data_IF_493470878960
#
_entry.id   IF_493470878960
#
_cell.length_a   1.000
_cell.length_b   1.000
_cell.length_c   1.000
_cell.angle_alpha   90.00
_cell.angle_beta   90.00
_cell.angle_gamma   90.00
#
_symmetry.space_group_name_H-M   'P 1'
#
loop_
_entity.id
_entity.type
_entity.pdbx_description
1 polymer ?
#
# COMPACT_ATOMS: atom_id res chain seq x y z
N UNK A 1 8.64 1.56 -16.51
CA UNK A 1 7.47 1.01 -16.08
C UNK A 1 6.59 1.74 -15.29
N UNK A 2 5.47 0.90 -15.03
CA UNK A 2 4.41 1.67 -14.35
C UNK A 2 4.86 1.10 -12.86
N UNK A 3 5.06 1.92 -11.56
CA UNK A 3 5.10 1.34 -10.12
C UNK A 3 3.52 1.65 -9.91
N UNK A 4 3.00 0.91 -9.15
CA UNK A 4 1.68 0.51 -8.29
C UNK A 4 1.90 -0.16 -6.99
N UNK A 5 1.76 0.13 -5.53
CA UNK A 5 1.31 -0.79 -4.79
C UNK A 5 0.19 -1.86 -5.07
N UNK A 6 -1.10 -1.64 -5.45
CA UNK A 6 -1.79 -2.82 -6.20
C UNK A 6 -2.49 -1.86 -7.34
N UNK A 7 -3.70 -2.92 -7.67
CA UNK A 7 -4.73 -2.77 -8.81
C UNK A 7 -6.21 -2.73 -8.44
N UNK A 8 -7.19 -2.47 -9.05
CA UNK A 8 -8.37 -2.90 -8.77
C UNK A 8 -8.65 -4.14 -8.07
N UNK A 9 -8.00 -5.21 -8.62
CA UNK A 9 -8.16 -6.75 -8.51
C UNK A 9 -7.39 -7.48 -7.64
N UNK A 10 -6.43 -6.21 -6.72
CA UNK A 10 -5.85 -6.40 -5.34
C UNK A 10 -6.31 -5.82 -4.55
N UNK A 11 -6.34 -6.23 -3.10
CA UNK A 11 -6.40 -5.74 -2.07
C UNK A 11 -5.83 -4.14 -1.95
N UNK A 12 -6.82 -3.40 -1.32
CA UNK A 12 -6.32 -2.45 -1.14
C UNK A 12 -4.77 -1.97 0.36
N UNK A 13 -4.28 -0.96 0.29
CA UNK A 13 -2.57 -1.69 1.15
C UNK A 13 -3.14 -1.43 2.37
N UNK A 14 -4.21 -1.31 2.90
CA UNK A 14 -4.75 -1.43 4.14
C UNK A 14 -5.05 -2.67 4.27
N UNK A 15 -5.80 -2.91 3.78
CA UNK A 15 -6.52 -4.60 3.55
C UNK A 15 -5.61 -5.81 3.58
N UNK A 16 -4.61 -5.24 2.97
CA UNK A 16 -3.50 -5.95 2.58
C UNK A 16 -2.44 -6.20 4.28
N UNK A 17 -2.13 -4.68 4.74
CA UNK A 17 -1.43 -5.09 5.57
C UNK A 17 -1.91 -5.58 7.19
N UNK A 18 -3.91 -5.46 7.10
CA UNK A 18 -4.06 -6.35 7.92
C UNK A 18 -4.28 -7.89 7.37
N UNK A 19 -4.32 -8.61 6.36
CA UNK A 19 -4.42 -9.65 6.15
C UNK A 19 -6.36 -9.81 5.76
N UNK A 20 -6.81 -8.73 5.80
CA UNK A 20 -8.39 -8.60 5.46
C UNK A 20 -8.53 -9.40 4.01
N UNK A 21 -8.11 -9.31 3.15
CA UNK A 21 -8.02 -9.77 1.81
C UNK A 21 -7.78 -11.83 2.54
N UNK A 22 -7.54 -12.18 3.07
CA UNK A 22 -7.30 -13.50 3.38
C UNK A 22 -8.14 -13.89 3.92
N UNK A 23 -9.10 -12.92 5.25
CA UNK A 23 -9.75 -13.42 6.02
C UNK A 23 -11.18 -13.07 4.94
N UNK A 24 -10.61 -12.42 3.93
CA UNK A 24 -12.21 -12.20 3.13
C UNK A 24 -12.19 -13.40 2.29
N UNK A 25 -11.33 -13.92 1.85
CA UNK A 25 -11.20 -14.80 0.43
C UNK A 25 -11.13 -15.95 1.39
N UNK A 26 -11.36 -16.33 2.56
CA UNK A 26 -11.64 -17.61 3.36
C UNK A 26 -13.30 -17.69 3.50
N UNK A 27 -13.99 -16.38 3.86
CA UNK A 27 -15.51 -16.32 4.26
C UNK A 27 -16.18 -16.86 3.01
N UNK A 28 -15.27 -16.21 1.75
CA UNK A 28 -16.02 -16.60 0.81
C UNK A 28 -15.63 -18.33 -0.12
N UNK A 29 -14.86 -19.12 0.95
CA UNK A 29 -14.58 -20.11 0.42
C UNK A 29 -13.57 -20.37 -0.57
N UNK A 30 -13.05 -19.17 -1.18
CA UNK A 30 -12.40 -19.42 -2.08
C UNK A 30 -10.93 -19.85 -1.56
N UNK A 31 -10.03 -20.14 -0.35
CA UNK A 31 -9.63 -20.30 0.30
C UNK A 31 -9.09 -21.05 0.98
N UNK A 32 -9.07 -22.92 1.23
CA UNK A 32 -9.42 -23.55 2.27
C UNK A 32 -8.25 -22.83 3.76
N UNK A 33 -8.68 -23.50 5.10
CA UNK A 33 -8.16 -23.00 6.21
C UNK A 33 -6.32 -23.09 5.91
N UNK A 34 -6.18 -24.56 5.63
CA UNK A 34 -4.68 -24.36 5.40
C UNK A 34 -4.09 -23.54 4.33
N UNK A 35 -4.49 -23.13 3.47
CA UNK A 35 -3.82 -22.34 2.72
C UNK A 35 -3.75 -20.86 3.08
N UNK A 36 -4.63 -20.59 3.89
CA UNK A 36 -5.20 -19.45 4.65
C UNK A 36 -4.11 -18.81 5.84
N UNK A 37 -3.43 -19.90 6.69
CA UNK A 37 -2.24 -20.24 7.58
C UNK A 37 -1.36 -19.99 7.34
N UNK A 38 -1.09 -20.58 6.12
CA UNK A 38 0.12 -20.36 5.07
C UNK A 38 0.73 -19.00 4.45
N UNK A 39 -0.52 -18.85 3.90
CA UNK A 39 -0.75 -17.13 3.54
C UNK A 39 -0.68 -15.96 4.38
N UNK A 40 -1.10 -16.10 5.79
CA UNK A 40 -0.77 -15.46 6.84
C UNK A 40 0.75 -15.59 6.96
N UNK A 41 1.31 -16.44 7.44
CA UNK A 41 2.46 -16.66 7.53
C UNK A 41 3.59 -15.78 6.45
N UNK A 42 3.15 -16.29 5.23
CA UNK A 42 3.86 -15.19 4.17
C UNK A 42 4.00 -14.05 4.02
N UNK A 43 2.12 -13.16 4.39
CA UNK A 43 1.98 -12.05 4.60
C UNK A 43 3.00 -11.19 5.61
N UNK A 44 3.03 -12.17 6.64
CA UNK A 44 4.00 -11.49 7.87
C UNK A 44 5.55 -11.33 7.15
N UNK A 45 6.21 -12.39 6.88
CA UNK A 45 7.34 -12.17 5.70
C UNK A 45 7.30 -11.19 4.79
N UNK A 46 6.49 -10.93 4.43
CA UNK A 46 6.48 -9.76 3.23
C UNK A 46 6.53 -8.08 3.74
N UNK A 47 5.29 -8.08 4.79
CA UNK A 47 5.31 -7.34 5.52
C UNK A 47 6.57 -6.49 6.10
N UNK A 48 7.32 -7.95 6.79
CA UNK A 48 9.12 -7.27 7.31
C UNK A 48 9.89 -6.92 6.15
N UNK A 49 9.58 -7.76 4.68
CA UNK A 49 10.57 -7.21 3.44
C UNK A 49 9.62 -6.04 3.33
N UNK A 50 8.33 -5.43 3.22
CA UNK A 50 8.78 -4.21 2.64
C UNK A 50 9.14 -3.13 3.68
N UNK A 51 8.80 -3.38 5.11
CA UNK A 51 9.10 -2.38 5.89
C UNK A 51 10.81 -1.94 5.90
N UNK A 52 11.32 -3.27 5.57
CA UNK A 52 13.26 -3.40 5.42
C UNK A 52 13.24 -2.24 3.87
N UNK A 53 12.79 -2.23 3.21
CA UNK A 53 12.55 -2.01 1.52
C UNK A 53 12.66 -0.56 1.70
N UNK A 54 11.79 0.09 2.60
CA UNK A 54 10.92 1.64 3.08
C UNK A 54 12.16 2.33 3.64
N UNK A 55 12.97 1.31 4.66
CA UNK A 55 13.67 2.05 5.77
C UNK A 55 14.96 2.02 4.63
N UNK A 56 15.37 1.20 4.42
CA UNK A 56 17.11 1.25 3.44
C UNK A 56 16.47 2.10 2.30
N UNK A 57 15.53 2.80 1.54
CA UNK A 57 15.53 3.44 0.68
C UNK A 57 15.53 4.76 1.40
N UNK A 58 15.33 5.18 2.96
CA UNK A 58 15.29 6.30 3.72
C UNK A 58 13.70 7.02 3.86
N UNK A 59 12.66 6.44 3.81
CA UNK A 59 11.38 7.16 3.97
C UNK A 59 11.02 6.25 4.92
N UNK A 60 11.42 5.39 5.90
CA UNK A 60 10.63 5.15 6.97
C UNK A 60 11.93 5.02 8.35
N UNK A 61 12.11 5.53 9.62
CA UNK A 61 12.50 5.50 10.56
C UNK A 61 12.42 3.93 10.91
N UNK A 62 13.98 3.76 11.78
CA UNK A 62 14.21 2.80 12.63
C UNK A 62 13.87 2.76 13.80
N UNK A 63 12.33 2.53 13.93
CA UNK A 63 11.21 2.12 15.11
C UNK A 63 11.12 1.36 14.94
N UNK A 64 10.40 0.56 16.37
CA UNK A 64 9.89 -0.85 16.71
C UNK A 64 8.54 -1.35 15.83
N UNK A 65 8.45 -0.07 15.80
CA UNK A 65 6.77 0.08 15.54
C UNK A 65 6.02 1.35 15.04
N UNK A 66 5.15 0.98 13.86
CA UNK A 66 4.83 2.01 12.93
C UNK A 66 3.29 2.43 13.07
N UNK A 67 3.05 3.89 12.77
CA UNK A 67 1.34 3.50 13.06
C UNK A 67 1.26 3.38 10.94
N UNK A 68 0.07 3.32 10.89
CA UNK A 68 0.05 3.06 9.51
C UNK A 68 0.03 3.73 8.16
N UNK A 69 -0.66 4.92 8.77
CA UNK A 69 -0.06 6.44 8.27
C UNK A 69 0.89 6.58 8.12
N UNK A 70 2.35 6.55 8.62
CA UNK A 70 3.49 6.17 8.58
C UNK A 70 3.64 5.52 7.63
N UNK A 71 3.89 3.68 8.06
CA UNK A 71 4.06 3.05 6.40
C UNK A 71 3.45 3.75 5.41
N UNK A 72 2.00 3.91 5.05
CA UNK A 72 1.54 3.81 4.21
C UNK A 72 2.51 4.77 3.02
N UNK A 73 2.41 6.35 3.47
CA UNK A 73 3.58 7.21 2.94
C UNK A 73 4.45 6.81 2.80
N UNK A 74 5.49 5.72 3.39
CA UNK A 74 6.64 5.10 3.27
C UNK A 74 6.38 4.69 1.88
N UNK A 75 5.49 3.51 1.98
CA UNK A 75 5.35 2.65 0.70
C UNK A 75 5.19 3.59 -0.42
N UNK A 76 4.13 4.48 -0.33
CA UNK A 76 4.25 5.55 -1.72
C UNK A 76 5.25 6.23 -2.17
N UNK A 77 6.26 6.33 -1.37
CA UNK A 77 7.64 7.19 -1.15
C UNK A 77 8.41 6.22 -1.79
N UNK A 78 8.65 5.30 -1.39
CA UNK A 78 9.43 3.65 -1.85
C UNK A 78 8.66 3.83 -4.06
N UNK A 79 7.82 3.33 -4.05
CA UNK A 79 7.25 3.40 -5.19
C UNK A 79 7.35 4.58 -6.10
N UNK A 80 7.51 5.88 -5.42
CA UNK A 80 7.65 6.85 -6.24
C UNK A 80 9.10 6.82 -6.85
N UNK A 81 10.30 6.87 -5.64
CA UNK A 81 11.24 6.63 -6.06
C UNK A 81 12.24 5.59 -6.87
N UNK A 82 11.49 4.47 -7.37
CA UNK A 82 11.55 3.57 -8.32
C UNK A 82 11.85 4.37 -9.54
N UNK A 83 13.27 3.55 -10.66
CA UNK A 83 13.06 4.19 -11.79
C UNK A 83 11.84 3.65 -12.84
N UNK A 84 10.97 3.82 -12.33
CA UNK A 84 9.49 3.51 -13.09
C UNK A 84 9.20 5.60 -13.57
N UNK A 85 9.24 5.26 -14.64
CA UNK A 85 8.90 6.23 -15.42
C UNK A 85 7.44 6.73 -14.87
N UNK A 86 6.35 6.00 -14.29
CA UNK A 86 5.50 6.83 -13.92
C UNK A 86 4.98 5.56 -12.42
N UNK A 87 4.71 6.61 -11.26
CA UNK A 87 4.01 6.14 -10.00
C UNK A 87 2.73 6.56 -9.80
N UNK A 88 1.79 5.69 -9.73
CA UNK A 88 0.83 5.86 -9.40
C UNK A 88 0.01 5.30 -7.47
N UNK A 89 -0.78 6.27 -6.84
CA UNK A 89 -1.34 5.96 -5.63
C UNK A 89 -2.68 5.68 -5.99
N UNK A 90 -3.17 4.47 -5.55
CA UNK A 90 -4.85 4.42 -5.60
C UNK A 90 -5.31 5.29 -4.58
N UNK A 91 -6.79 5.76 -5.31
CA UNK A 91 -7.31 6.80 -4.11
C UNK A 91 -7.68 5.83 -3.40
N UNK A 92 -8.21 4.37 -3.16
CA UNK A 92 -8.29 3.73 -2.30
C UNK A 92 -7.75 3.97 -0.91
N UNK A 93 -6.54 4.07 -0.89
CA UNK A 93 -5.16 3.97 -0.64
C UNK A 93 -5.09 5.44 0.27
N UNK A 94 -4.96 6.15 -0.22
CA UNK A 94 -5.31 7.43 -0.09
C UNK A 94 -6.80 8.00 0.79
N UNK A 95 -7.83 7.55 0.81
CA UNK A 95 -8.78 7.26 1.60
C UNK A 95 -8.89 6.57 2.53
N UNK A 96 -7.29 5.35 2.96
CA UNK A 96 -7.72 4.82 3.61
C UNK A 96 -8.89 3.38 4.06
N UNK A 97 -9.36 2.90 2.50
CA UNK A 97 -9.77 2.02 2.52
C UNK A 97 -9.60 0.72 2.46
N UNK A 98 -10.69 0.17 3.57
CA UNK A 98 -9.79 -1.68 3.96
C UNK A 98 -10.52 -2.96 3.14
N UNK A 99 -11.56 -2.48 2.46
CA UNK A 99 -12.53 -3.64 1.40
C UNK A 99 -11.74 -3.36 0.07
N UNK A 100 -11.55 -4.20 -0.57
CA UNK A 100 -11.41 -4.14 -2.03
C UNK A 100 -12.69 -3.91 -2.98
N UNK A 101 -12.57 -3.74 -4.29
CA UNK A 101 -13.75 -2.76 -4.68
C UNK A 101 -14.16 -4.33 -5.93
N UNK A 102 -12.95 -4.79 -5.71
CA UNK A 102 -13.58 -6.09 -6.79
C UNK A 102 -12.46 -7.53 -5.86
N UNK A 103 -13.08 -8.64 -5.60
CA UNK A 103 -12.68 -9.85 -5.87
C UNK A 103 -12.76 -11.27 -7.04
N UNK A 104 -11.43 -11.12 -7.47
CA UNK A 104 -11.23 -12.60 -8.72
C UNK A 104 -12.41 -13.24 -8.31
N UNK A 105 -12.92 -14.01 -9.44
CA UNK A 105 -13.43 -15.34 -9.18
C UNK A 105 -14.60 -15.69 -8.10
N UNK A 106 -15.05 -13.88 -8.35
CA UNK A 106 -16.87 -14.26 -7.61
C UNK A 106 -17.96 -13.52 -8.31
N UNK A 107 -19.13 -13.74 -8.22
CA UNK A 107 -20.09 -13.20 -9.30
C UNK A 107 -20.77 -12.51 -7.87
N UNK A 108 -21.65 -13.21 -6.90
CA UNK A 108 -22.27 -13.44 -6.43
C UNK A 108 -22.43 -13.06 -4.55
N UNK A 109 -21.09 -13.56 -4.43
CA UNK A 109 -20.85 -13.92 -3.18
C UNK A 109 -19.79 -12.38 -2.61
N UNK A 110 -19.78 -11.58 -3.64
CA UNK A 110 -19.33 -10.27 -3.00
C UNK A 110 -19.13 -9.40 -4.16
N UNK A 111 -19.95 -7.88 -3.41
CA UNK A 111 -20.54 -6.65 -4.09
C UNK A 111 -19.91 -6.10 -4.54
N UNK A 112 -18.95 -7.06 -5.42
CA UNK A 112 -17.99 -6.37 -6.75
C UNK A 112 -18.44 -5.47 -7.53
N UNK A 113 -17.92 -3.94 -7.57
CA UNK A 113 -17.92 -2.82 -8.15
C UNK A 113 -18.99 -2.40 -7.83
N UNK A 114 -19.34 -2.00 -6.98
CA UNK A 114 -20.22 -1.62 -5.98
C UNK A 114 -20.26 -0.69 -4.83
N UNK A 115 -18.80 -1.02 -3.82
CA UNK A 115 -18.08 -0.30 -2.58
C UNK A 115 -17.92 1.01 -3.64
N UNK A 116 -18.12 2.35 -2.75
CA UNK A 116 -18.08 3.66 -2.85
C UNK A 116 -17.37 4.09 -1.68
N UNK A 117 -16.63 5.47 -1.97
CA UNK A 117 -15.59 5.78 -0.93
C UNK A 117 -16.04 6.08 0.16
N UNK A 118 -15.57 6.31 1.24
CA UNK A 118 -16.05 6.75 3.00
C UNK A 118 -16.56 8.08 2.58
N UNK A 119 -15.86 8.65 2.20
CA UNK A 119 -15.38 10.35 1.83
C UNK A 119 -16.37 10.56 0.46
N UNK A 120 -16.94 12.07 0.82
CA UNK A 120 -16.89 12.90 -0.30
C UNK A 120 -15.64 13.49 -1.16
N UNK A 121 -16.18 14.27 -2.29
CA UNK A 121 -14.91 15.28 -3.09
C UNK A 121 -14.34 16.26 -2.30
N UNK A 122 -15.24 17.04 -1.60
CA UNK A 122 -15.03 17.94 -0.76
C UNK A 122 -14.29 17.89 0.44
N UNK A 123 -14.56 16.82 1.07
CA UNK A 123 -13.55 15.74 2.04
C UNK A 123 -12.26 15.78 2.05
N UNK A 124 -12.71 15.00 0.71
CA UNK A 124 -11.30 14.30 0.21
C UNK A 124 -10.02 15.30 -0.43
N UNK A 125 -11.15 16.67 -0.60
CA UNK A 125 -10.22 18.11 -1.38
C UNK A 125 -9.62 18.81 0.05
N UNK A 126 -9.93 18.25 0.68
CA UNK A 126 -9.50 19.06 2.38
C UNK A 126 -8.81 18.21 3.51
N UNK A 127 -8.54 17.06 3.04
CA UNK A 127 -7.83 16.06 3.89
C UNK A 127 -6.96 16.23 3.94
N UNK A 128 -6.19 16.67 5.75
CA UNK A 128 -4.74 17.00 5.52
C UNK A 128 -3.66 15.60 5.14
N UNK A 129 -4.38 14.03 5.35
CA UNK A 129 -3.88 13.08 5.66
C UNK A 129 -3.56 12.78 3.86
N UNK A 130 -4.69 13.01 3.00
CA UNK A 130 -4.37 12.82 1.65
C UNK A 130 -3.32 13.89 1.19
N UNK A 131 -3.48 15.01 1.46
CA UNK A 131 -1.92 15.95 0.62
C UNK A 131 -1.07 15.11 1.38
N UNK A 132 -1.23 14.74 2.51
CA UNK A 132 0.63 14.13 3.31
C UNK A 132 0.67 13.20 2.42
N UNK A 133 0.16 12.37 1.84
CA UNK A 133 0.61 11.33 1.28
C UNK A 133 0.93 11.94 -0.77
N UNK A 134 0.43 12.58 -1.01
CA UNK A 134 0.47 13.46 -2.59
C UNK A 134 1.77 13.70 -2.22
N UNK A 135 2.09 14.84 -1.25
CA UNK A 135 3.71 15.16 -1.10
C UNK A 135 4.95 14.33 -0.93
N UNK A 136 4.70 13.64 -0.08
CA UNK A 136 5.48 12.10 0.07
C UNK A 136 6.25 11.68 -1.64
N UNK A 137 5.00 11.21 -2.11
CA UNK A 137 5.09 10.62 -3.90
C UNK A 137 5.88 12.23 -4.61
N UNK A 138 5.55 12.99 -4.21
CA UNK A 138 5.63 14.21 -5.82
C UNK A 138 7.39 14.56 -5.02
N UNK A 139 7.82 14.38 -3.57
CA UNK A 139 9.17 15.35 -3.10
C UNK A 139 9.70 13.84 -3.87
N UNK A 140 9.58 11.99 -3.20
CA UNK A 140 10.15 11.10 -3.99
C UNK A 140 10.57 11.39 -5.69
N UNK A 141 9.45 11.93 -6.06
CA UNK A 141 9.68 11.92 -7.81
C UNK A 141 10.75 13.04 -8.25
N UNK A 142 10.72 13.98 -7.38
CA UNK A 142 11.24 15.08 -7.60
C UNK A 142 13.15 15.15 -7.00
N UNK A 143 13.11 14.20 -6.07
CA UNK A 143 14.41 13.78 -5.58
C UNK A 143 15.54 13.28 -6.58
N UNK A 144 16.73 13.63 -6.92
CA UNK A 144 17.63 13.49 -8.05
C UNK A 144 17.75 12.03 -7.71
N UNK A 145 18.00 10.76 -8.64
CA UNK A 145 18.73 9.49 -8.56
C UNK A 145 20.14 9.52 -8.31
N UNK A 146 20.39 9.48 -6.63
CA UNK A 146 22.00 9.87 -6.63
C UNK A 146 22.13 10.76 -5.38
N UNK A 147 21.67 11.04 -5.15
CA UNK A 147 21.98 11.79 -3.95
C UNK A 147 22.80 11.72 -2.44
N UNK A 148 22.87 10.52 -2.45
CA UNK A 148 23.34 9.57 -1.41
C UNK A 148 24.41 8.53 -2.02
N UNK A 149 25.11 9.60 -2.84
CA UNK A 149 26.89 8.32 -2.46
C UNK A 149 27.24 9.03 -1.35
N UNK A 150 27.84 7.91 -0.30
CA UNK A 150 28.56 8.06 0.66
C UNK A 150 29.67 8.85 0.93
N UNK A 151 29.86 9.76 2.27
CA UNK A 151 30.62 9.83 2.65
C UNK A 151 31.49 8.90 2.42
N UNK A 152 32.79 9.04 1.60
CA UNK A 152 34.15 8.57 1.46
C UNK A 152 34.70 8.67 2.90
N UNK A 153 34.51 7.88 4.03
CA UNK A 153 35.80 7.99 5.29
C UNK A 153 37.16 7.43 4.90
N UNK A 154 37.84 8.14 4.68
CA UNK A 154 39.34 7.53 4.51
C UNK A 154 40.03 7.12 5.90
#
# INVERSE_FOLDING_TARGET
ALAVFASHDLPTLWGWWEGRDIELRQRLNLVPEADAARLRSERADDRARLVKACRDAGFLEDAAEHDFTSLQRAVHAFLASTNSALSIAQLDDLTGEVDPVNIPATTNEYPNWRRRFSVDLDTLASDPAFDRILRSLDDARRAEPGSNEGADDE
#
